data_IF_235446770067
#
_entry.id   IF_235446770067
#
_cell.length_a   1.000
_cell.length_b   1.000
_cell.length_c   1.000
_cell.angle_alpha   90.00
_cell.angle_beta   90.00
_cell.angle_gamma   90.00
#
_symmetry.space_group_name_H-M   'P 1'
#
loop_
_entity.id
_entity.type
_entity.pdbx_description
1 polymer ?
#
# COMPACT_ATOMS: atom_id res chain seq x y z
N UNK A 1 23.27 -14.40 6.32
CA UNK A 1 21.76 -15.09 6.61
C UNK A 1 20.93 -13.61 5.92
N UNK A 2 20.62 -14.24 4.49
CA UNK A 2 19.32 -13.73 3.97
C UNK A 2 18.28 -13.83 4.72
N UNK A 3 17.54 -13.02 5.24
CA UNK A 3 16.93 -12.68 6.16
C UNK A 3 15.41 -13.15 5.97
N UNK A 4 14.15 -13.04 6.77
CA UNK A 4 13.17 -12.53 6.59
C UNK A 4 12.96 -10.87 6.33
N UNK A 5 12.21 -10.92 4.82
CA UNK A 5 11.65 -9.69 4.45
C UNK A 5 10.56 -9.19 4.72
N UNK A 6 10.16 -8.43 5.37
CA UNK A 6 8.48 -8.10 5.53
C UNK A 6 8.18 -6.58 4.96
N UNK A 7 6.93 -6.92 4.43
CA UNK A 7 6.42 -5.86 3.86
C UNK A 7 5.29 -5.01 4.34
N UNK A 8 5.06 -4.09 5.05
CA UNK A 8 3.93 -3.47 5.33
C UNK A 8 2.58 -3.46 3.74
N UNK A 9 1.82 -3.81 3.90
CA UNK A 9 0.88 -3.86 2.70
C UNK A 9 -0.68 -3.25 3.46
N UNK A 10 -0.38 -2.71 4.26
CA UNK A 10 -1.95 -1.89 5.12
C UNK A 10 -1.62 -0.43 5.95
N UNK A 11 -2.73 -0.08 6.08
CA UNK A 11 -2.90 1.06 6.93
C UNK A 11 -2.30 0.71 8.51
N UNK A 12 -2.57 -0.63 9.06
CA UNK A 12 -2.30 -1.32 10.48
C UNK A 12 -1.06 -1.67 10.88
N UNK A 13 -0.37 -2.04 11.81
CA UNK A 13 0.80 -2.11 11.76
C UNK A 13 1.03 -3.70 11.58
N UNK A 14 0.21 -4.59 11.97
CA UNK A 14 -0.32 -6.08 11.78
C UNK A 14 -0.45 -6.29 10.53
N UNK A 15 -0.72 -5.45 9.36
CA UNK A 15 -0.97 -5.91 7.90
C UNK A 15 0.62 -6.05 7.27
N UNK A 16 1.33 -7.13 7.70
CA UNK A 16 2.56 -7.81 7.16
C UNK A 16 2.61 -8.26 5.90
N UNK A 17 2.66 -8.88 5.21
CA UNK A 17 3.31 -9.55 3.90
C UNK A 17 4.88 -10.10 4.48
N UNK A 18 5.40 -11.28 4.70
CA UNK A 18 6.51 -11.50 5.37
C UNK A 18 7.01 -12.65 3.97
N UNK A 19 8.28 -12.34 4.15
CA UNK A 19 8.78 -13.40 2.82
C UNK A 19 10.00 -14.10 3.35
N UNK A 20 10.21 -15.31 3.43
CA UNK A 20 11.69 -16.19 4.29
C UNK A 20 12.19 -16.18 2.51
N UNK A 21 13.34 -15.91 2.56
CA UNK A 21 14.24 -15.94 1.41
C UNK A 21 14.59 -16.74 1.93
N UNK A 22 15.74 -18.08 0.59
CA UNK A 22 16.10 -19.32 1.25
C UNK A 22 17.69 -18.85 1.52
N UNK A 23 18.31 -19.00 2.02
CA UNK A 23 20.15 -19.20 1.85
C UNK A 23 20.60 -20.00 0.99
N UNK A 24 21.21 -19.38 -0.01
CA UNK A 24 21.71 -20.22 -0.81
C UNK A 24 23.00 -19.69 -0.64
N UNK A 25 23.77 -18.85 0.47
CA UNK A 25 25.17 -19.50 0.60
C UNK A 25 25.85 -20.56 1.35
N UNK A 26 26.97 -20.32 1.14
CA UNK A 26 28.18 -21.28 1.46
C UNK A 26 27.51 -22.14 2.66
N UNK A 27 26.54 -21.64 4.15
CA UNK A 27 26.49 -22.23 4.82
C UNK A 27 24.97 -22.15 5.32
N UNK A 28 24.28 -22.16 4.13
CA UNK A 28 22.93 -21.96 4.30
C UNK A 28 21.86 -23.54 3.84
N UNK A 29 20.76 -23.43 4.45
CA UNK A 29 20.02 -24.94 4.33
C UNK A 29 20.16 -25.53 3.32
N UNK A 30 20.26 -25.12 1.96
CA UNK A 30 20.30 -25.64 0.91
C UNK A 30 21.62 -26.13 0.41
N UNK A 31 23.18 -25.85 0.58
CA UNK A 31 23.97 -25.75 0.02
C UNK A 31 24.69 -26.97 1.32
N UNK A 32 24.20 -26.56 2.82
CA UNK A 32 24.81 -27.20 3.86
C UNK A 32 23.84 -29.09 3.60
N UNK A 33 23.40 -29.39 3.10
CA UNK A 33 22.43 -30.33 1.86
C UNK A 33 23.82 -31.21 1.50
N UNK A 34 24.60 -30.40 0.63
CA UNK A 34 25.86 -30.84 -0.10
C UNK A 34 26.69 -31.31 0.37
N UNK A 35 26.75 -30.18 1.50
CA UNK A 35 28.76 -30.36 1.87
C UNK A 35 28.63 -30.95 3.37
N UNK A 36 27.42 -30.59 3.70
CA UNK A 36 27.06 -31.39 5.10
C UNK A 36 27.64 -30.84 6.20
N UNK A 37 27.00 -30.32 6.88
CA UNK A 37 27.47 -29.09 8.24
C UNK A 37 29.21 -28.89 8.23
N UNK A 38 29.92 -29.56 7.04
CA UNK A 38 31.18 -29.10 7.47
C UNK A 38 32.02 -28.08 6.11
N UNK A 39 32.71 -27.14 6.92
CA UNK A 39 33.60 -26.45 5.87
C UNK A 39 34.64 -27.25 5.07
N UNK A 40 34.24 -27.84 3.91
CA UNK A 40 35.07 -29.03 3.09
C UNK A 40 36.08 -28.29 2.58
N UNK A 41 37.54 -28.53 2.17
CA UNK A 41 38.38 -27.88 1.46
C UNK A 41 38.42 -28.48 0.41
N UNK A 42 38.53 -27.97 -1.01
CA UNK A 42 38.70 -28.38 -2.66
C UNK A 42 38.92 -29.88 -3.02
N UNK A 43 39.90 -30.61 -1.65
CA UNK A 43 40.65 -31.89 -1.97
C UNK A 43 39.14 -32.68 -1.04
N UNK A 44 38.66 -32.17 -0.04
CA UNK A 44 37.67 -32.98 0.71
C UNK A 44 36.17 -33.26 -1.17
N UNK A 45 35.75 -32.54 -1.37
CA UNK A 45 35.30 -31.77 -2.08
C UNK A 45 34.98 -32.72 -3.06
N UNK A 46 36.48 -32.76 -3.70
CA UNK A 46 36.93 -33.72 -5.05
C UNK A 46 36.98 -35.19 -4.43
N UNK A 47 37.42 -35.15 -3.33
CA UNK A 47 37.72 -37.10 -2.75
C UNK A 47 36.22 -37.69 -2.55
N UNK A 48 34.64 -36.85 -2.43
CA UNK A 48 32.99 -37.25 -2.57
C UNK A 48 32.87 -38.13 -3.76
N UNK A 49 33.59 -37.53 -4.73
CA UNK A 49 33.00 -38.32 -6.25
C UNK A 49 33.99 -39.13 -6.54
N UNK A 50 34.87 -38.84 -6.48
CA UNK A 50 36.09 -40.28 -6.92
C UNK A 50 35.46 -41.65 -6.34
N UNK A 51 35.01 -41.70 -6.11
CA UNK A 51 34.06 -43.50 -5.45
C UNK A 51 32.35 -43.49 -6.05
N UNK A 52 32.67 -44.53 -6.66
CA UNK A 52 31.22 -44.73 -7.17
C UNK A 52 29.68 -44.66 -5.80
N UNK A 53 30.12 -45.17 -4.72
CA UNK A 53 28.84 -44.71 -3.64
C UNK A 53 29.34 -43.27 -3.09
N UNK A 54 30.39 -41.95 -3.11
CA UNK A 54 30.38 -41.11 -3.02
C UNK A 54 29.51 -40.41 -4.14
N UNK A 55 29.46 -41.01 -5.26
CA UNK A 55 29.30 -40.17 -6.25
C UNK A 55 27.36 -40.28 -6.45
N UNK A 56 26.63 -41.34 -5.79
CA UNK A 56 25.78 -42.08 -5.53
C UNK A 56 25.21 -41.07 -4.43
N UNK A 57 26.02 -40.62 -3.78
CA UNK A 57 25.64 -39.80 -2.33
C UNK A 57 25.15 -38.75 -2.93
N UNK A 58 25.75 -38.28 -3.45
CA UNK A 58 25.88 -36.45 -4.23
C UNK A 58 24.83 -36.52 -4.95
N UNK A 59 24.68 -37.36 -5.77
CA UNK A 59 23.31 -37.43 -6.40
C UNK A 59 22.29 -37.44 -5.62
N UNK A 60 21.75 -38.37 -4.70
CA UNK A 60 20.60 -38.27 -3.92
C UNK A 60 20.53 -37.14 -2.88
N UNK A 61 22.26 -35.78 -2.71
CA UNK A 61 21.96 -34.79 -2.24
C UNK A 61 21.32 -34.12 -2.96
N UNK A 62 22.06 -34.14 -3.98
CA UNK A 62 21.56 -32.86 -5.51
C UNK A 62 19.87 -33.14 -5.77
N UNK A 63 19.43 -33.76 -5.82
CA UNK A 63 17.84 -34.53 -6.09
C UNK A 63 17.43 -33.58 -4.38
N UNK A 64 17.80 -33.83 -3.44
CA UNK A 64 16.86 -33.29 -1.98
C UNK A 64 17.16 -31.69 -2.55
N UNK A 65 18.12 -31.08 -2.97
CA UNK A 65 18.24 -29.64 -3.41
C UNK A 65 17.37 -29.31 -4.14
N UNK A 66 17.31 -29.91 -5.78
CA UNK A 66 16.43 -29.42 -6.43
C UNK A 66 15.13 -29.53 -5.83
N UNK A 67 14.46 -30.67 -4.82
CA UNK A 67 13.25 -30.56 -4.52
C UNK A 67 13.10 -29.18 -3.57
N UNK A 68 14.40 -28.91 -2.43
CA UNK A 68 13.90 -27.18 -1.82
C UNK A 68 13.91 -26.27 -2.62
N UNK A 69 14.78 -26.48 -3.92
CA UNK A 69 14.50 -25.16 -4.87
C UNK A 69 13.91 -25.47 -5.48
N UNK A 70 12.99 -26.27 -5.87
CA UNK A 70 11.61 -26.24 -6.51
C UNK A 70 10.54 -25.75 -5.42
N UNK A 71 10.20 -25.95 -4.35
CA UNK A 71 9.62 -25.78 -2.98
C UNK A 71 9.92 -24.22 -2.92
N UNK A 72 11.01 -23.84 -2.88
CA UNK A 72 11.16 -22.53 -2.54
C UNK A 72 10.76 -21.70 -3.84
N UNK A 73 10.81 -21.97 -4.73
CA UNK A 73 10.18 -21.29 -6.00
C UNK A 73 8.62 -21.58 -6.33
N UNK A 74 7.95 -22.37 -5.65
CA UNK A 74 6.57 -22.50 -5.49
C UNK A 74 5.96 -21.49 -4.51
N UNK A 75 6.57 -21.55 -3.46
CA UNK A 75 6.47 -20.37 -2.26
C UNK A 75 6.65 -18.98 -2.75
N UNK A 76 7.42 -19.08 -3.23
CA UNK A 76 7.90 -17.07 -4.09
C UNK A 76 6.80 -17.19 -5.04
N UNK A 77 6.39 -17.98 -5.54
CA UNK A 77 5.05 -17.90 -6.71
C UNK A 77 3.95 -17.36 -5.87
N UNK A 78 3.52 -18.52 -4.86
CA UNK A 78 2.28 -18.33 -4.07
C UNK A 78 2.39 -16.37 -3.59
N UNK A 79 3.83 -16.34 -3.32
CA UNK A 79 3.80 -14.60 -2.74
C UNK A 79 3.40 -13.63 -3.69
N UNK A 80 3.83 -13.94 -4.90
CA UNK A 80 3.67 -12.96 -5.61
C UNK A 80 2.48 -13.14 -5.96
N UNK A 81 1.51 -13.87 -6.40
CA UNK A 81 0.15 -13.82 -6.29
C UNK A 81 -0.62 -13.36 -5.32
N UNK A 82 0.01 -13.27 -4.27
CA UNK A 82 -0.55 -12.61 -3.00
C UNK A 82 -0.47 -11.31 -2.69
N UNK A 83 0.76 -10.85 -3.33
CA UNK A 83 1.41 -9.86 -3.56
C UNK A 83 0.42 -9.24 -5.07
N UNK A 84 0.07 -9.44 -5.75
CA UNK A 84 -0.62 -9.04 -6.89
C UNK A 84 -2.11 -8.43 -6.50
N UNK A 85 -2.54 -9.68 -5.36
CA UNK A 85 -4.17 -9.37 -4.72
C UNK A 85 -4.07 -8.55 -3.51
N UNK A 86 -3.02 -8.10 -3.19
CA UNK A 86 -2.44 -7.34 -2.35
C UNK A 86 -3.05 -6.12 -2.96
N UNK A 87 -2.10 -5.43 -3.97
CA UNK A 87 -1.80 -4.22 -4.77
C UNK A 87 -4.07 -4.35 -5.58
N UNK A 88 -3.72 -4.90 -6.31
CA UNK A 88 -5.65 -4.84 -6.54
C UNK A 88 -6.15 -4.24 -5.35
N UNK A 89 -6.25 -5.09 -4.09
CA UNK A 89 -7.37 -4.49 -3.33
C UNK A 89 -6.74 -3.29 -2.68
N UNK A 90 -5.60 -2.70 -2.50
CA UNK A 90 -5.16 -1.56 -2.31
C UNK A 90 -5.26 -0.32 -3.46
N UNK A 91 -5.43 -0.85 -4.41
CA UNK A 91 -5.76 0.48 -5.58
C UNK A 91 -7.00 0.60 -5.49
N UNK A 92 -8.33 -0.35 -4.98
CA UNK A 92 -9.47 -0.82 -4.81
C UNK A 92 -9.85 0.25 -3.49
N UNK A 93 -9.03 0.81 -2.37
CA UNK A 93 -9.73 1.23 -1.30
C UNK A 93 -9.46 2.46 -1.52
N UNK A 94 -7.80 2.73 -2.11
CA UNK A 94 -7.11 3.84 -2.44
C UNK A 94 -8.31 5.23 -3.47
N UNK A 95 -9.07 4.27 -4.35
CA UNK A 95 -9.64 4.61 -5.01
C UNK A 95 -11.02 5.18 -4.35
N UNK A 96 -11.61 4.28 -3.58
CA UNK A 96 -12.99 4.56 -2.66
C UNK A 96 -12.68 5.93 -2.12
N UNK A 97 -11.25 5.87 -1.15
CA UNK A 97 -10.82 6.87 -0.23
C UNK A 97 -10.95 8.13 -1.27
N UNK A 98 -10.68 8.10 -2.18
CA UNK A 98 -10.58 9.58 -3.00
C UNK A 98 -11.98 9.67 -3.33
N UNK A 99 -12.89 8.82 -3.72
CA UNK A 99 -13.89 9.07 -3.94
C UNK A 99 -15.06 10.45 -3.10
N UNK A 100 -14.28 9.18 -1.48
CA UNK A 100 -15.38 9.90 -0.29
C UNK A 100 -14.69 10.75 0.12
N UNK A 101 -13.51 11.11 -0.01
CA UNK A 101 -12.66 12.59 0.07
C UNK A 101 -13.34 13.65 -0.63
N UNK A 102 -13.62 13.24 -1.88
CA UNK A 102 -14.38 13.91 -3.07
C UNK A 102 -15.81 14.47 -2.79
N UNK A 103 -16.56 13.32 -2.38
CA UNK A 103 -18.18 13.67 -1.88
C UNK A 103 -17.83 14.62 -0.83
N UNK A 104 -17.20 14.40 0.17
CA UNK A 104 -16.82 15.39 1.39
C UNK A 104 -16.48 17.05 0.96
N UNK A 105 -15.47 16.56 0.21
CA UNK A 105 -14.57 18.29 -0.08
C UNK A 105 -15.51 18.86 -0.97
N UNK A 106 -16.68 18.26 -1.89
CA UNK A 106 -17.18 18.90 -2.90
C UNK A 106 -19.15 19.53 -2.53
N UNK A 107 -18.79 18.71 -1.51
CA UNK A 107 -20.58 18.97 -0.71
C UNK A 107 -20.58 20.21 0.22
N UNK A 108 -18.71 20.29 0.83
CA UNK A 108 -18.54 21.48 1.80
C UNK A 108 -18.62 22.67 0.58
N UNK A 109 -17.82 22.54 -0.52
CA UNK A 109 -17.77 23.84 -1.39
C UNK A 109 -19.19 23.89 -1.96
N UNK A 110 -19.86 23.61 -2.19
CA UNK A 110 -21.00 23.78 -2.95
C UNK A 110 -22.07 24.36 -1.92
N UNK A 111 -22.21 23.90 -0.37
CA UNK A 111 -22.57 24.52 0.90
C UNK A 111 -22.06 26.56 1.25
N UNK A 112 -21.22 25.77 1.12
CA UNK A 112 -20.22 27.07 1.60
C UNK A 112 -20.32 28.40 0.42
N UNK A 113 -20.15 27.87 -0.94
CA UNK A 113 -20.59 29.07 -1.97
C UNK A 113 -22.06 29.59 -2.10
N UNK A 114 -23.07 28.50 -1.65
CA UNK A 114 -24.25 29.01 -1.62
C UNK A 114 -24.74 29.78 -0.69
N UNK A 115 -24.55 29.35 0.57
CA UNK A 115 -24.17 30.44 2.04
C UNK A 115 -23.91 31.67 1.65
N UNK A 116 -22.57 31.91 0.78
CA UNK A 116 -22.02 32.82 0.24
C UNK A 116 -22.82 33.99 -0.21
N UNK A 117 -22.95 33.17 -1.81
CA UNK A 117 -24.62 34.10 -2.15
C UNK A 117 -25.53 34.54 -1.37
N UNK A 118 -26.07 33.85 -0.85
CA UNK A 118 -27.35 33.66 0.14
C UNK A 118 -27.17 35.15 1.21
N UNK A 119 -25.64 34.97 1.58
CA UNK A 119 -25.63 36.69 2.56
C UNK A 119 -25.24 38.04 1.27
N UNK A 120 -24.59 37.53 0.29
CA UNK A 120 -24.34 38.98 -0.59
C UNK A 120 -25.83 39.61 -1.39
N UNK A 121 -26.60 38.49 -1.62
CA UNK A 121 -27.94 38.99 -1.91
C UNK A 121 -28.76 39.88 -0.85
N UNK A 122 -28.88 38.99 0.22
CA UNK A 122 -29.25 39.23 1.91
C UNK A 122 -28.49 41.10 1.84
N UNK A 123 -27.72 41.16 1.62
CA UNK A 123 -26.94 42.55 2.07
C UNK A 123 -27.24 43.22 1.28
N UNK A 124 -27.28 43.00 -0.16
CA UNK A 124 -27.53 43.81 -1.39
C UNK A 124 -29.82 44.50 -1.06
N UNK A 125 -30.28 43.17 -1.02
CA UNK A 125 -31.77 43.57 -0.38
C UNK A 125 -31.39 44.54 0.85
N UNK A 126 -31.05 44.17 1.85
CA UNK A 126 -31.11 45.03 3.03
C UNK A 126 -30.68 46.28 2.65
N UNK A 127 -29.70 46.71 2.25
CA UNK A 127 -29.16 48.07 1.25
C UNK A 127 -30.55 49.22 0.50
N UNK A 128 -31.28 48.10 -0.16
CA UNK A 128 -31.78 48.40 -1.02
C UNK A 128 -33.15 48.89 -0.51
N UNK A 129 -33.58 48.22 0.45
CA UNK A 129 -34.70 48.64 1.67
C UNK A 129 -34.40 49.32 2.39
N UNK A 130 -33.67 49.64 2.51
CA UNK A 130 -33.28 50.88 4.16
C UNK A 130 -33.02 52.45 3.00
N UNK A 131 -32.53 51.86 1.69
CA UNK A 131 -32.66 53.29 0.65
C UNK A 131 -34.16 53.59 0.85
N UNK A 132 -34.55 52.67 0.26
CA UNK A 132 -36.29 52.65 0.03
C UNK A 132 -37.17 53.68 1.35
N UNK A 133 -36.61 52.93 2.71
CA UNK A 133 -37.28 53.28 4.07
C UNK A 133 -37.02 54.50 4.21
N UNK A 134 -35.91 55.50 4.10
CA UNK A 134 -35.25 57.06 4.32
C UNK A 134 -36.26 57.67 2.74
N UNK A 135 -36.05 57.06 1.40
CA UNK A 135 -36.84 57.97 0.77
C UNK A 135 -38.75 58.36 1.16
N UNK A 136 -39.31 56.89 1.36
CA UNK A 136 -40.59 57.08 1.93
C UNK A 136 -40.78 58.02 3.36
N UNK A 137 -39.68 57.87 4.55
CA UNK A 137 -39.93 59.03 5.20
C UNK A 137 -39.88 60.69 5.02
N UNK A 138 -38.99 60.99 3.75
CA UNK A 138 -38.39 62.13 3.17
C UNK A 138 -40.12 62.64 2.42
N UNK A 139 -40.77 61.68 2.03
CA UNK A 139 -42.10 61.79 1.13
C UNK A 139 -42.96 62.16 2.37
N UNK A 140 -43.01 61.28 3.08
CA UNK A 140 -43.92 61.82 4.63
C UNK A 140 -44.21 63.60 5.32
N UNK A 141 -42.58 63.46 5.46
CA UNK A 141 -41.72 65.05 5.91
C UNK A 141 -42.38 66.10 4.68
N UNK A 142 -42.37 65.58 3.60
CA UNK A 142 -42.39 66.52 2.76
C UNK A 142 -44.06 66.85 2.59
N UNK A 143 -44.84 65.89 2.75
CA UNK A 143 -46.53 65.88 2.58
C UNK A 143 -46.93 66.81 4.21
N UNK A 144 -45.92 66.61 5.20
CA UNK A 144 -46.83 67.23 6.39
C UNK A 144 -45.97 68.80 6.74
N UNK A 145 -45.06 69.16 5.78
CA UNK A 145 -44.56 70.48 5.62
C UNK A 145 -45.19 71.03 4.72
N UNK A 146 -46.26 71.32 4.29
CA UNK A 146 -46.78 72.15 3.36
C UNK A 146 -48.10 72.82 4.20
#
# INVERSE_FOLDING_TARGET
KVGRLAFQVGASAQQVVTIDLADFGKNGPITSEITGDVDLNVEQRTSRINTREGATDVLTKLDAVMDRVNATRATMGAVMNRLDHVVTNLTNVSMNLSASRSTIEDADYASASTELAKTQIMQQAATAVLAQANTSQQTVLKLLGN
#
